data_IF_422613803720
#
_entry.id   IF_422613803720
#
_cell.length_a   1.000
_cell.length_b   1.000
_cell.length_c   1.000
_cell.angle_alpha   90.00
_cell.angle_beta   90.00
_cell.angle_gamma   90.00
#
_symmetry.space_group_name_H-M   'P 1'
#
loop_
_entity.id
_entity.type
_entity.pdbx_description
1 polymer ?
#
# COMPACT_ATOMS: atom_id res chain seq x y z
N UNK A 1 11.90 23.16 -19.79
CA UNK A 1 11.38 24.69 -20.33
C UNK A 1 10.07 24.16 -20.00
N UNK A 2 9.48 25.04 -19.57
CA UNK A 2 7.65 25.47 -19.48
C UNK A 2 7.27 24.35 -20.74
N UNK A 3 6.35 23.65 -20.75
CA UNK A 3 6.46 22.55 -22.24
C UNK A 3 5.75 23.50 -23.09
N UNK A 4 4.73 24.23 -22.84
CA UNK A 4 3.94 25.23 -23.81
C UNK A 4 5.24 26.06 -24.42
N UNK A 5 5.90 26.78 -23.58
CA UNK A 5 7.15 27.84 -24.04
C UNK A 5 7.93 27.15 -25.03
N UNK A 6 8.46 25.60 -25.07
CA UNK A 6 9.33 24.89 -25.76
C UNK A 6 9.08 25.09 -27.50
N UNK A 7 7.54 24.26 -26.80
CA UNK A 7 6.57 24.44 -28.06
C UNK A 7 6.42 25.60 -29.11
N UNK A 8 6.17 26.86 -28.65
CA UNK A 8 6.47 27.75 -29.16
C UNK A 8 7.96 28.37 -29.89
N UNK A 9 8.81 28.62 -28.47
CA UNK A 9 10.03 28.83 -28.78
C UNK A 9 10.73 28.64 -30.21
N UNK A 10 10.42 27.19 -30.55
CA UNK A 10 10.74 26.48 -31.16
C UNK A 10 9.83 26.45 -33.06
N UNK A 11 8.67 27.21 -32.87
CA UNK A 11 7.94 26.88 -33.75
C UNK A 11 7.39 28.37 -34.73
N UNK A 12 7.22 28.34 -36.28
CA UNK A 12 6.78 29.22 -36.73
C UNK A 12 5.69 30.24 -35.58
N UNK A 13 5.05 29.40 -35.14
CA UNK A 13 4.05 30.57 -33.98
C UNK A 13 4.04 31.71 -33.65
N UNK A 14 5.46 31.87 -32.76
CA UNK A 14 6.16 33.27 -32.66
C UNK A 14 5.64 34.36 -33.73
N UNK A 15 6.40 33.91 -34.64
CA UNK A 15 6.66 34.60 -35.73
C UNK A 15 4.86 35.37 -36.61
N UNK A 16 4.40 33.91 -36.33
CA UNK A 16 2.60 33.71 -37.30
C UNK A 16 2.20 35.06 -36.53
N UNK A 17 1.54 34.57 -35.49
CA UNK A 17 0.83 34.82 -34.03
C UNK A 17 1.66 36.05 -33.43
N UNK A 18 2.59 37.14 -33.76
CA UNK A 18 3.44 38.03 -33.11
C UNK A 18 3.29 38.29 -31.58
N UNK A 19 4.02 36.61 -31.05
CA UNK A 19 3.81 36.08 -29.51
C UNK A 19 5.13 36.52 -29.00
N UNK A 20 4.97 37.42 -27.76
CA UNK A 20 6.11 37.93 -26.79
C UNK A 20 6.09 36.64 -25.80
N UNK A 21 7.07 35.66 -25.97
CA UNK A 21 7.08 34.45 -25.51
C UNK A 21 8.18 34.59 -24.23
N UNK A 22 7.88 35.21 -22.66
CA UNK A 22 8.54 34.99 -21.39
C UNK A 22 8.50 33.65 -20.78
N UNK A 23 9.06 33.98 -19.76
CA UNK A 23 9.41 33.09 -18.27
C UNK A 23 8.08 32.55 -17.89
N UNK A 24 7.06 33.59 -17.37
CA UNK A 24 6.00 33.71 -16.76
C UNK A 24 4.68 34.50 -17.74
N UNK A 25 4.67 34.33 -18.33
CA UNK A 25 3.43 34.94 -19.29
C UNK A 25 4.25 34.84 -20.74
N UNK A 26 3.19 34.30 -21.76
CA UNK A 26 3.55 34.17 -22.97
C UNK A 26 1.88 35.31 -23.08
N UNK A 27 2.45 36.54 -24.70
CA UNK A 27 1.20 37.32 -24.94
C UNK A 27 1.87 37.74 -26.12
N UNK A 28 1.27 39.07 -26.66
CA UNK A 28 0.95 39.37 -28.37
C UNK A 28 2.05 40.71 -27.81
N UNK A 29 2.62 40.91 -28.91
CA UNK A 29 3.90 41.68 -28.87
C UNK A 29 3.34 43.18 -29.43
N UNK A 30 2.35 42.94 -29.84
CA UNK A 30 1.52 44.49 -30.38
C UNK A 30 0.69 44.81 -29.33
N UNK A 31 0.34 44.25 -28.08
CA UNK A 31 -0.34 44.59 -26.79
C UNK A 31 -1.52 44.28 -26.60
N UNK A 32 -2.01 43.21 -27.58
CA UNK A 32 -3.73 43.39 -27.79
C UNK A 32 -3.54 42.37 -26.83
N UNK A 33 -5.27 42.30 -26.01
CA UNK A 33 -5.37 41.25 -25.19
C UNK A 33 -4.96 39.78 -25.57
N UNK A 34 -4.67 39.12 -24.42
CA UNK A 34 -4.64 37.39 -24.17
C UNK A 34 -3.62 37.46 -23.66
N UNK A 35 -3.41 36.38 -22.84
CA UNK A 35 -2.30 35.78 -22.49
C UNK A 35 -2.00 34.31 -21.66
N UNK A 36 -0.99 33.39 -21.89
CA UNK A 36 -1.26 32.35 -21.18
C UNK A 36 0.00 32.44 -20.43
N UNK A 37 -0.40 31.81 -18.56
CA UNK A 37 0.01 31.72 -17.75
C UNK A 37 0.56 30.79 -16.79
N UNK A 38 1.48 30.58 -16.57
CA UNK A 38 1.48 29.03 -15.39
C UNK A 38 1.12 29.42 -14.27
N UNK A 39 0.28 28.49 -13.83
CA UNK A 39 -0.42 28.59 -12.23
C UNK A 39 0.57 27.16 -11.55
N UNK A 40 0.96 27.51 -10.37
CA UNK A 40 1.17 26.24 -9.23
C UNK A 40 0.48 26.26 -8.06
N UNK A 41 -0.47 27.11 -7.58
CA UNK A 41 -1.12 26.59 -6.48
C UNK A 41 -2.70 27.51 -6.24
N UNK A 42 -3.22 26.85 -5.49
CA UNK A 42 -4.57 27.48 -5.31
C UNK A 42 -4.02 28.74 -3.51
N UNK A 43 -3.67 29.62 -4.70
CA UNK A 43 -4.00 30.78 -3.54
C UNK A 43 -5.05 31.76 -3.96
N UNK A 44 -5.59 32.35 -3.26
CA UNK A 44 -6.62 33.61 -3.02
C UNK A 44 -6.55 35.14 -3.98
N UNK A 45 -5.57 34.32 -4.87
CA UNK A 45 -5.33 35.73 -5.81
C UNK A 45 -5.73 34.52 -7.15
N UNK A 46 -6.31 33.62 -7.09
CA UNK A 46 -6.90 32.36 -8.16
C UNK A 46 -8.32 32.63 -8.37
N UNK A 47 -8.71 32.87 -7.25
CA UNK A 47 -10.55 33.08 -7.51
C UNK A 47 -10.64 34.35 -8.55
N UNK A 48 -12.02 33.93 -9.05
CA UNK A 48 -12.37 34.97 -9.78
C UNK A 48 -11.84 35.50 -11.18
N UNK A 49 -10.74 34.69 -11.25
CA UNK A 49 -10.05 34.46 -12.63
C UNK A 49 -10.82 34.02 -13.61
N UNK A 50 -11.08 34.89 -14.66
CA UNK A 50 -11.62 34.34 -15.90
C UNK A 50 -11.34 33.34 -17.07
N UNK A 51 -10.55 32.56 -16.99
CA UNK A 51 -9.73 31.71 -17.87
C UNK A 51 -10.71 31.91 -19.11
N UNK A 52 -10.40 31.84 -20.25
CA UNK A 52 -10.92 31.10 -21.76
C UNK A 52 -10.75 29.88 -21.58
N UNK A 53 -9.84 29.59 -21.28
CA UNK A 53 -9.00 28.20 -20.94
C UNK A 53 -8.06 27.50 -20.12
N UNK A 54 -8.36 26.79 -19.63
CA UNK A 54 -7.45 25.69 -18.48
C UNK A 54 -6.28 24.48 -18.84
N UNK A 55 -5.46 24.27 -19.26
CA UNK A 55 -4.69 22.74 -19.28
C UNK A 55 -4.39 22.22 -17.67
N UNK A 56 -4.97 21.81 -17.24
CA UNK A 56 -4.58 21.39 -15.93
C UNK A 56 -3.70 19.49 -15.96
N UNK A 57 -2.29 20.05 -16.23
CA UNK A 57 -1.90 18.74 -16.38
C UNK A 57 -1.42 17.56 -15.37
N UNK A 58 -0.64 17.04 -15.02
CA UNK A 58 -0.53 15.51 -14.41
C UNK A 58 -1.62 15.10 -13.37
N UNK A 59 -2.84 15.15 -13.64
CA UNK A 59 -3.86 15.44 -12.11
C UNK A 59 -4.03 13.89 -11.59
N UNK A 60 -3.16 12.85 -11.59
CA UNK A 60 -3.20 12.15 -10.89
C UNK A 60 -2.16 12.68 -9.61
N UNK A 61 -1.49 13.24 -9.79
CA UNK A 61 -0.10 13.87 -9.12
C UNK A 61 -1.11 14.75 -8.06
N UNK A 62 -2.21 15.29 -8.29
CA UNK A 62 -2.77 16.53 -7.32
C UNK A 62 -3.90 15.46 -6.42
N UNK A 63 -3.29 15.29 -5.57
CA UNK A 63 -4.01 14.58 -4.04
C UNK A 63 -3.82 15.55 -3.20
N UNK A 64 -4.79 15.39 -2.00
CA UNK A 64 -4.78 15.51 -0.93
C UNK A 64 -4.06 16.65 0.13
N UNK A 65 -2.66 15.86 0.02
CA UNK A 65 -1.56 16.53 0.70
C UNK A 65 -0.44 17.75 0.26
N UNK A 66 -1.10 17.73 -1.06
CA UNK A 66 -0.29 19.23 -1.60
C UNK A 66 -1.00 20.10 -2.45
N UNK A 67 -3.11 19.81 -1.70
CA UNK A 67 -4.01 20.72 -1.96
C UNK A 67 -4.48 20.27 -2.54
N UNK A 68 -4.44 19.75 -3.86
CA UNK A 68 -4.30 19.20 -5.49
C UNK A 68 -5.81 19.62 -5.96
N UNK A 69 -6.69 18.84 -5.02
CA UNK A 69 -8.51 18.59 -5.12
C UNK A 69 -8.85 20.71 -4.87
N UNK A 70 -8.46 21.32 -4.11
CA UNK A 70 -8.59 22.17 -3.55
C UNK A 70 -8.27 23.45 -5.11
N UNK A 71 -7.16 23.01 -5.45
CA UNK A 71 -6.78 24.14 -6.53
C UNK A 71 -7.32 23.43 -7.95
N UNK A 72 -8.18 22.54 -8.17
CA UNK A 72 -8.85 21.91 -9.35
C UNK A 72 -10.16 22.66 -9.27
N UNK A 73 -10.54 22.52 -8.09
CA UNK A 73 -11.97 23.21 -7.52
C UNK A 73 -12.25 24.65 -7.98
N UNK A 74 -10.48 25.09 -7.43
CA UNK A 74 -10.71 26.92 -7.69
C UNK A 74 -10.50 27.13 -9.22
N UNK A 75 -9.97 26.20 -10.14
CA UNK A 75 -10.22 26.20 -11.41
C UNK A 75 -10.83 25.65 -12.08
N UNK A 76 -11.77 25.63 -11.91
CA UNK A 76 -13.30 24.41 -12.28
C UNK A 76 -14.29 25.68 -12.28
N UNK A 77 -14.15 25.72 -11.37
CA UNK A 77 -15.29 27.18 -10.48
C UNK A 77 -15.29 28.03 -11.74
N UNK A 78 -14.18 28.74 -11.93
CA UNK A 78 -13.90 29.91 -12.66
C UNK A 78 -14.38 29.87 -13.83
N UNK A 79 -13.60 28.30 -14.53
CA UNK A 79 -13.95 28.36 -15.94
C UNK A 79 -15.72 27.91 -16.39
N UNK A 80 -15.92 27.31 -15.07
CA UNK A 80 -17.95 27.07 -15.53
C UNK A 80 -18.43 28.35 -15.52
N UNK A 81 -18.24 29.34 -14.97
CA UNK A 81 -19.00 30.59 -14.60
C UNK A 81 -18.55 31.56 -16.11
N UNK A 82 -18.03 30.80 -16.72
CA UNK A 82 -17.87 31.36 -18.23
C UNK A 82 -18.25 30.46 -19.44
N UNK A 83 -18.38 29.37 -19.26
CA UNK A 83 -18.66 28.38 -19.98
C UNK A 83 -19.93 28.78 -20.96
N UNK A 84 -20.59 29.24 -20.75
CA UNK A 84 -21.68 30.09 -21.81
C UNK A 84 -20.77 30.84 -22.95
N UNK A 85 -19.93 31.25 -22.79
CA UNK A 85 -18.73 32.22 -23.62
C UNK A 85 -17.56 31.61 -24.05
N UNK A 86 -18.15 30.17 -23.82
CA UNK A 86 -17.18 29.24 -24.68
C UNK A 86 -15.75 28.72 -24.62
N UNK A 87 -15.65 29.03 -22.80
CA UNK A 87 -14.43 28.44 -21.99
C UNK A 87 -14.51 27.07 -21.90
N UNK A 88 -13.32 26.72 -22.10
CA UNK A 88 -12.79 25.19 -21.84
C UNK A 88 -12.10 24.66 -20.95
N UNK A 89 -11.77 23.36 -20.50
CA UNK A 89 -10.94 23.13 -19.93
C UNK A 89 -10.49 21.45 -19.90
N UNK A 90 -8.87 20.74 -20.10
CA UNK A 90 -8.95 19.67 -20.51
C UNK A 90 -7.72 19.00 -19.31
N UNK A 91 -7.17 18.12 -18.93
CA UNK A 91 -6.94 17.55 -18.21
C UNK A 91 -5.53 16.20 -18.85
N UNK A 92 -4.72 16.54 -18.89
CA UNK A 92 -3.46 15.49 -19.03
C UNK A 92 -2.99 14.92 -17.69
N UNK A 93 -3.29 13.25 -18.05
CA UNK A 93 -2.96 12.33 -16.71
C UNK A 93 -2.22 10.82 -17.19
N UNK A 94 -1.42 10.00 -16.38
CA UNK A 94 -1.26 8.64 -16.33
C UNK A 94 -2.19 8.48 -15.63
N UNK A 95 -2.79 7.01 -15.42
CA UNK A 95 -3.50 6.21 -14.61
C UNK A 95 -3.19 6.73 -13.19
N UNK A 96 -4.44 6.82 -12.84
CA UNK A 96 -3.97 7.06 -11.24
C UNK A 96 -3.97 5.94 -10.17
N UNK A 97 -3.51 5.55 -9.15
CA UNK A 97 -3.84 4.78 -7.98
C UNK A 97 -5.22 5.39 -7.27
N UNK A 98 -5.73 4.11 -7.19
CA UNK A 98 -7.14 4.25 -6.42
C UNK A 98 -6.83 4.65 -4.59
N UNK A 99 -5.81 4.70 -4.37
CA UNK A 99 -5.61 4.56 -2.91
C UNK A 99 -5.33 6.43 -2.75
N UNK A 100 -4.77 7.08 -3.88
CA UNK A 100 -4.42 8.17 -3.33
C UNK A 100 -5.29 9.73 -3.83
N UNK A 101 -6.60 9.09 -3.97
CA UNK A 101 -8.13 10.46 -3.76
C UNK A 101 -7.49 11.13 -4.96
N UNK A 102 -6.94 11.13 -5.99
CA UNK A 102 -6.23 12.08 -6.90
C UNK A 102 -7.80 13.21 -7.83
N UNK A 103 -7.05 14.31 -8.37
CA UNK A 103 -7.76 14.92 -8.89
C UNK A 103 -8.11 14.05 -10.72
N UNK A 104 -7.35 13.38 -11.08
CA UNK A 104 -7.66 12.31 -11.88
C UNK A 104 -8.56 11.16 -11.45
N UNK A 105 -8.32 10.63 -10.66
CA UNK A 105 -9.62 9.74 -10.06
C UNK A 105 -10.99 10.33 -9.48
N UNK A 106 -11.08 11.51 -8.89
CA UNK A 106 -12.57 12.15 -9.10
C UNK A 106 -13.11 13.00 -10.47
N UNK A 107 -12.22 13.25 -11.75
CA UNK A 107 -12.91 13.18 -12.50
C UNK A 107 -13.19 11.74 -13.20
N UNK A 108 -12.43 11.17 -13.26
CA UNK A 108 -12.48 10.22 -14.11
C UNK A 108 -14.34 9.14 -13.31
N UNK A 109 -14.07 9.00 -11.78
CA UNK A 109 -15.37 8.13 -11.66
C UNK A 109 -16.32 9.26 -11.03
N UNK A 110 -16.62 10.52 -12.04
CA UNK A 110 -17.70 11.68 -11.85
C UNK A 110 -18.71 10.62 -12.86
N UNK A 111 -20.05 11.26 -12.04
CA UNK A 111 -20.93 11.10 -12.93
C UNK A 111 -20.71 11.88 -14.02
N UNK A 112 -20.26 12.77 -14.39
CA UNK A 112 -20.34 13.63 -15.73
C UNK A 112 -19.20 13.10 -16.97
N UNK A 113 -18.25 12.67 -16.15
CA UNK A 113 -17.57 11.24 -17.12
C UNK A 113 -18.84 9.96 -17.37
N UNK A 114 -19.46 9.52 -16.75
CA UNK A 114 -20.51 8.37 -17.21
C UNK A 114 -21.38 9.29 -17.94
N UNK A 115 -21.72 9.94 -17.70
CA UNK A 115 -23.13 10.73 -18.49
C UNK A 115 -22.70 11.50 -19.87
N UNK A 116 -21.47 11.19 -20.17
CA UNK A 116 -20.55 11.45 -21.29
C UNK A 116 -20.55 13.39 -21.70
N UNK A 117 -21.45 14.38 -20.02
CA UNK A 117 -20.75 15.09 -20.42
C UNK A 117 -19.47 15.90 -20.59
N UNK A 118 -18.33 15.05 -19.93
CA UNK A 118 -17.00 15.12 -19.91
C UNK A 118 -16.26 14.08 -20.99
N UNK A 119 -15.81 14.51 -21.81
CA UNK A 119 -15.01 13.64 -22.48
C UNK A 119 -13.78 12.79 -22.04
N UNK A 120 -13.94 12.19 -21.95
CA UNK A 120 -12.58 10.82 -21.35
C UNK A 120 -12.00 9.81 -22.65
N UNK A 121 -10.73 10.08 -22.81
CA UNK A 121 -10.16 9.60 -23.52
C UNK A 121 -9.22 8.92 -23.39
N UNK A 122 -9.16 7.47 -23.60
CA UNK A 122 -7.58 6.60 -23.03
C UNK A 122 -7.58 5.64 -23.36
N UNK A 123 -6.15 5.32 -23.89
CA UNK A 123 -6.45 3.94 -24.67
C UNK A 123 -5.48 2.97 -23.73
N UNK A 124 -5.88 2.07 -23.33
CA UNK A 124 -5.25 0.62 -22.09
C UNK A 124 -4.72 -0.12 -22.86
N UNK A 125 -3.79 -0.37 -22.60
CA UNK A 125 -3.58 -2.31 -23.06
C UNK A 125 -3.69 -3.05 -22.37
N UNK A 126 -4.52 -4.22 -23.01
CA UNK A 126 -5.15 -4.80 -22.61
C UNK A 126 -4.04 -6.22 -22.13
N UNK A 127 -3.74 -6.08 -20.69
CA UNK A 127 -3.16 -7.30 -20.03
C UNK A 127 -3.42 -7.15 -18.76
N UNK A 128 -3.07 -8.35 -18.14
CA UNK A 128 -3.34 -8.92 -16.50
C UNK A 128 -1.82 -8.84 -16.21
N UNK A 129 -1.33 -9.05 -14.98
CA UNK A 129 -0.39 -8.50 -13.97
C UNK A 129 0.85 -9.68 -14.64
N UNK A 130 0.25 -10.82 -14.78
CA UNK A 130 0.42 -12.17 -14.85
C UNK A 130 1.44 -12.29 -16.62
N UNK A 131 0.87 -11.22 -16.90
CA UNK A 131 1.12 -11.12 -18.74
C UNK A 131 2.56 -10.17 -18.66
N UNK A 132 2.70 -9.74 -17.13
CA UNK A 132 3.99 -8.84 -17.40
C UNK A 132 5.10 -9.23 -17.70
N UNK A 133 5.14 -11.14 -17.90
CA UNK A 133 6.42 -12.26 -18.15
C UNK A 133 6.13 -12.35 -19.94
N UNK A 134 5.42 -12.16 -20.47
CA UNK A 134 5.28 -12.95 -21.63
C UNK A 134 5.45 -11.58 -23.18
N UNK A 135 6.69 -11.86 -23.53
CA UNK A 135 6.85 -10.50 -24.28
C UNK A 135 5.97 -10.38 -25.25
N UNK A 136 5.45 -11.27 -26.32
CA UNK A 136 4.38 -12.08 -26.75
C UNK A 136 3.27 -10.56 -26.68
N UNK A 137 2.50 -10.71 -25.19
CA UNK A 137 1.41 -10.14 -24.81
C UNK A 137 2.33 -8.49 -24.06
N UNK A 138 2.58 -8.24 -23.50
CA UNK A 138 3.68 -7.19 -23.25
C UNK A 138 3.86 -6.34 -24.53
N UNK A 139 4.51 -6.87 -25.40
CA UNK A 139 4.40 -5.94 -27.06
C UNK A 139 2.91 -5.34 -27.27
N UNK A 140 2.16 -6.63 -27.43
CA UNK A 140 0.78 -6.21 -27.95
C UNK A 140 0.16 -4.99 -27.14
N UNK A 141 0.21 -5.15 -26.07
CA UNK A 141 -0.51 -4.48 -24.70
C UNK A 141 -0.12 -2.98 -25.24
N UNK A 142 1.36 -2.98 -25.28
CA UNK A 142 2.11 -2.04 -25.70
C UNK A 142 1.42 -1.18 -26.93
N UNK A 143 1.38 -1.53 -27.74
CA UNK A 143 0.82 -1.40 -29.28
C UNK A 143 -0.40 -0.75 -28.79
N UNK A 144 -1.06 -1.23 -28.37
CA UNK A 144 -2.41 -0.70 -28.07
C UNK A 144 -2.67 0.43 -26.99
N UNK A 145 -2.18 0.59 -26.59
CA UNK A 145 -1.53 1.66 -25.40
C UNK A 145 -1.29 3.20 -25.97
N UNK A 146 -0.44 3.19 -26.64
CA UNK A 146 0.67 3.97 -27.72
C UNK A 146 -0.47 4.31 -28.86
N UNK A 147 -0.96 3.52 -29.56
CA UNK A 147 -1.70 3.45 -30.57
C UNK A 147 -1.34 4.51 -31.77
N UNK A 148 -1.21 5.55 -31.45
CA UNK A 148 -0.54 6.24 -33.00
C UNK A 148 0.66 7.17 -32.41
N UNK A 149 1.20 6.98 -31.27
CA UNK A 149 2.87 7.53 -30.75
C UNK A 149 3.14 6.70 -31.49
N UNK A 150 3.62 7.35 -32.92
CA UNK A 150 4.64 5.98 -34.13
C UNK A 150 5.69 6.49 -33.63
N UNK A 151 6.61 7.31 -32.23
CA UNK A 151 7.77 7.94 -31.94
C UNK A 151 8.41 6.99 -30.60
N UNK A 152 7.33 6.09 -30.00
CA UNK A 152 7.40 5.28 -29.07
C UNK A 152 8.32 4.46 -29.37
N UNK A 153 9.44 4.09 -28.26
CA UNK A 153 9.98 2.78 -28.71
C UNK A 153 9.60 1.34 -27.70
N UNK A 154 8.74 0.98 -28.59
CA UNK A 154 7.88 -0.18 -28.33
C UNK A 154 8.78 -1.55 -27.95
N UNK A 155 10.06 -1.87 -28.56
CA UNK A 155 10.52 -2.66 -28.50
C UNK A 155 11.72 -2.41 -26.84
N UNK A 156 12.45 -0.99 -26.99
CA UNK A 156 13.02 -0.57 -25.88
C UNK A 156 11.88 -0.86 -24.55
N UNK A 157 10.77 -0.38 -24.81
CA UNK A 157 9.86 -0.45 -23.17
C UNK A 157 9.03 -1.71 -23.10
N UNK A 158 9.11 -2.86 -24.56
CA UNK A 158 8.80 -4.57 -24.10
C UNK A 158 10.14 -4.80 -23.14
N UNK A 159 11.44 -4.65 -23.83
CA UNK A 159 12.70 -4.90 -22.50
C UNK A 159 12.21 -4.28 -21.55
N UNK A 160 12.17 -3.02 -21.40
CA UNK A 160 11.87 -2.64 -19.58
C UNK A 160 10.83 -3.71 -18.93
N UNK A 161 9.66 -3.57 -19.21
CA UNK A 161 8.31 -4.00 -18.86
C UNK A 161 9.14 -5.58 -18.65
N UNK A 162 9.95 -6.27 -19.46
CA UNK A 162 10.63 -8.12 -19.17
C UNK A 162 11.03 -8.11 -18.45
N UNK A 163 12.00 -7.40 -18.02
CA UNK A 163 13.42 -7.41 -17.25
C UNK A 163 13.92 -6.74 -16.12
N UNK A 164 13.13 -5.50 -16.27
CA UNK A 164 13.57 -4.24 -14.84
C UNK A 164 12.61 -5.09 -13.55
N UNK A 165 12.98 -5.45 -12.88
CA UNK A 165 12.55 -5.68 -11.45
C UNK A 165 12.58 -4.68 -9.99
N UNK A 166 13.26 -3.47 -10.34
CA UNK A 166 13.48 -2.44 -9.28
C UNK A 166 11.92 -1.84 -9.31
N UNK A 167 10.94 -1.93 -10.76
CA UNK A 167 10.13 -0.81 -10.95
C UNK A 167 9.09 -2.00 -10.56
N UNK A 168 8.11 -1.83 -9.32
CA UNK A 168 6.55 -2.90 -9.16
C UNK A 168 5.74 -2.74 -10.29
N UNK A 169 5.14 -3.38 -10.41
CA UNK A 169 4.34 -3.93 -11.73
C UNK A 169 3.41 -3.19 -12.17
N UNK A 170 2.07 -2.83 -11.23
CA UNK A 170 1.59 -1.25 -10.60
C UNK A 170 1.91 -0.28 -11.43
N UNK A 171 3.62 0.40 -11.67
CA UNK A 171 3.45 1.00 -12.22
C UNK A 171 3.65 0.92 -13.76
N UNK A 172 4.14 -0.26 -14.01
CA UNK A 172 4.21 -0.55 -15.27
C UNK A 172 2.58 -0.91 -16.09
N UNK A 173 1.87 -1.10 -15.03
CA UNK A 173 0.44 -1.00 -15.50
C UNK A 173 0.23 0.60 -15.52
N UNK A 174 0.05 1.06 -14.82
CA UNK A 174 0.29 2.90 -14.80
C UNK A 174 0.05 3.28 -15.32
N UNK A 175 1.58 3.75 -15.83
CA UNK A 175 2.73 5.01 -16.75
C UNK A 175 2.92 4.49 -18.29
N UNK A 176 2.62 2.64 -18.23
CA UNK A 176 2.80 2.23 -19.53
C UNK A 176 1.80 1.60 -20.21
N UNK A 177 0.87 1.60 -19.76
CA UNK A 177 -0.60 0.49 -20.41
C UNK A 177 -1.58 1.28 -20.12
N UNK A 178 -1.83 2.46 -19.55
CA UNK A 178 -2.94 3.50 -19.05
C UNK A 178 -3.93 2.57 -18.23
N UNK A 179 -3.61 1.59 -17.53
CA UNK A 179 -4.49 0.92 -16.75
C UNK A 179 -4.13 1.14 -15.25
N UNK A 180 -5.50 1.47 -14.95
CA UNK A 180 -5.60 1.88 -13.32
C UNK A 180 -5.45 0.73 -12.61
N UNK A 181 -4.22 0.74 -12.00
CA UNK A 181 -3.78 -0.44 -10.88
C UNK A 181 -3.34 0.31 -9.73
N UNK A 182 -3.55 -0.30 -8.27
CA UNK A 182 -3.30 0.16 -6.90
C UNK A 182 -1.73 0.20 -6.85
N UNK A 183 -1.23 1.02 -6.93
CA UNK A 183 0.46 0.38 -6.20
C UNK A 183 0.56 -0.26 -5.17
N UNK A 184 0.81 -1.35 -5.15
CA UNK A 184 1.65 -2.55 -4.06
C UNK A 184 2.94 -1.80 -3.56
N UNK A 185 2.71 -0.33 -2.83
CA UNK A 185 3.88 -0.78 -1.92
C UNK A 185 4.18 -1.48 -0.65
N UNK A 186 4.96 -2.35 -0.87
CA UNK A 186 5.03 -3.53 0.06
C UNK A 186 5.76 -2.97 0.81
N UNK A 187 5.00 -3.27 2.22
CA UNK A 187 5.62 -3.07 3.44
C UNK A 187 6.99 -3.24 4.31
N UNK A 188 7.70 -4.39 3.83
CA UNK A 188 8.74 -4.39 3.76
C UNK A 188 8.95 -5.22 2.41
N UNK A 189 10.54 -4.81 2.08
CA UNK A 189 11.37 -5.38 0.70
C UNK A 189 11.80 -6.54 1.22
N UNK A 190 12.32 -7.62 0.06
CA UNK A 190 12.97 -8.50 0.66
C UNK A 190 14.50 -8.50 0.83
N UNK A 191 15.02 -7.49 0.88
CA UNK A 191 16.38 -7.18 1.07
C UNK A 191 16.30 -6.91 2.78
N UNK A 192 15.15 -5.71 3.43
CA UNK A 192 14.94 -5.56 4.17
C UNK A 192 14.57 -6.53 5.26
N UNK A 193 13.77 -7.92 5.25
CA UNK A 193 13.38 -8.72 5.80
C UNK A 193 14.57 -9.95 5.32
N UNK A 194 15.36 -10.11 4.25
CA UNK A 194 16.10 -11.49 4.48
C UNK A 194 17.41 -11.19 5.84
N UNK A 195 17.72 -9.01 5.68
CA UNK A 195 18.52 -9.17 6.54
C UNK A 195 18.46 -9.31 8.10
N UNK A 196 17.37 -9.56 8.70
CA UNK A 196 16.80 -10.12 9.79
C UNK A 196 16.85 -11.18 9.91
N UNK A 197 17.52 -12.24 9.12
CA UNK A 197 17.91 -13.89 8.73
C UNK A 197 18.86 -14.12 9.92
N UNK A 198 18.49 -15.15 10.63
CA UNK A 198 19.73 -15.60 12.01
C UNK A 198 18.95 -16.87 11.49
N UNK A 199 20.05 -18.07 11.39
CA UNK A 199 19.98 -19.50 11.28
C UNK A 199 21.34 -19.79 12.70
N UNK A 200 21.96 -18.91 13.04
CA UNK A 200 22.62 -19.37 14.18
C UNK A 200 22.66 -20.03 15.79
N UNK A 201 21.51 -19.38 15.99
CA UNK A 201 20.68 -19.46 17.40
C UNK A 201 18.73 -20.25 16.62
N UNK A 202 18.69 -21.39 16.64
CA UNK A 202 17.74 -21.65 17.14
C UNK A 202 16.73 -22.10 17.99
N UNK A 203 15.10 -21.46 17.52
CA UNK A 203 14.41 -21.62 18.79
C UNK A 203 14.48 -23.02 19.16
N UNK A 204 14.57 -23.07 20.67
CA UNK A 204 14.38 -24.64 21.75
C UNK A 204 13.14 -24.47 22.40
N UNK A 205 12.97 -25.40 22.52
CA UNK A 205 11.97 -26.14 24.14
C UNK A 205 12.83 -25.87 25.15
N UNK A 206 11.34 -24.38 25.66
CA UNK A 206 11.70 -24.09 26.82
C UNK A 206 12.38 -22.59 27.20
N UNK A 207 12.60 -22.33 25.58
CA UNK A 207 12.88 -20.79 25.55
C UNK A 207 11.38 -19.67 25.86
N UNK A 208 11.78 -18.44 26.54
CA UNK A 208 11.07 -18.05 26.95
C UNK A 208 10.75 -17.16 25.44
N UNK A 209 9.02 -17.16 25.48
CA UNK A 209 8.43 -16.54 24.24
C UNK A 209 7.39 -15.44 24.70
N UNK A 210 7.12 -14.45 23.61
CA UNK A 210 5.73 -14.29 23.71
C UNK A 210 4.82 -14.83 22.20
N UNK A 211 3.67 -14.65 22.29
CA UNK A 211 2.66 -15.35 21.20
C UNK A 211 2.03 -14.48 21.02
N UNK A 212 1.59 -14.23 19.48
CA UNK A 212 0.46 -13.35 18.39
C UNK A 212 -0.25 -14.63 18.00
N UNK A 213 -1.27 -14.52 18.04
CA UNK A 213 -2.79 -15.18 17.73
C UNK A 213 -3.37 -14.13 16.68
N UNK A 214 -3.21 -14.51 15.24
CA UNK A 214 -4.58 -13.44 14.61
C UNK A 214 -5.27 -14.88 13.43
N UNK A 215 -7.02 -15.06 14.45
CA UNK A 215 -7.92 -15.51 13.93
C UNK A 215 -8.42 -15.20 13.14
N UNK A 216 -8.93 -16.25 12.19
CA UNK A 216 -10.54 -16.10 11.35
C UNK A 216 -10.87 -17.36 11.29
N UNK A 217 -12.50 -17.47 10.85
CA UNK A 217 -13.07 -19.07 10.69
C UNK A 217 -13.27 -19.05 9.03
N UNK A 218 -13.54 -18.01 8.25
CA UNK A 218 -13.90 -17.91 7.13
C UNK A 218 -12.97 -17.04 5.93
N UNK A 219 -12.77 -17.69 5.37
CA UNK A 219 -12.39 -16.88 4.21
C UNK A 219 -10.82 -16.29 3.92
N UNK A 220 -10.28 -16.26 5.09
CA UNK A 220 -8.78 -15.83 5.13
C UNK A 220 -8.14 -17.37 6.31
N UNK A 221 -6.68 -16.99 6.56
CA UNK A 221 -6.01 -18.13 7.32
C UNK A 221 -6.04 -17.26 8.86
N UNK A 222 -5.52 -18.27 10.22
CA UNK A 222 -5.63 -18.93 11.24
C UNK A 222 -3.74 -18.58 11.26
N UNK A 223 -3.66 -17.85 12.36
CA UNK A 223 -1.93 -17.88 12.27
C UNK A 223 -1.66 -17.97 14.15
N UNK A 224 -0.53 -18.50 13.77
CA UNK A 224 -0.12 -18.93 15.56
C UNK A 224 1.55 -18.19 15.21
N UNK A 225 1.80 -16.88 15.72
CA UNK A 225 3.35 -16.60 15.65
C UNK A 225 3.82 -16.84 17.33
N UNK A 226 5.35 -16.82 17.38
CA UNK A 226 5.91 -17.03 18.84
C UNK A 226 7.38 -15.97 18.48
N UNK A 227 7.68 -14.81 19.56
CA UNK A 227 8.70 -14.20 19.40
C UNK A 227 9.84 -14.35 20.96
N UNK A 228 10.59 -14.96 20.80
CA UNK A 228 11.43 -15.30 22.04
C UNK A 228 12.07 -13.54 22.23
N UNK A 229 11.69 -13.75 23.85
CA UNK A 229 11.82 -12.82 24.51
C UNK A 229 13.45 -11.91 24.36
N UNK A 230 14.59 -12.77 24.16
CA UNK A 230 15.95 -11.94 24.39
C UNK A 230 16.04 -11.60 23.28
N UNK A 231 16.01 -11.84 22.15
CA UNK A 231 16.56 -11.25 20.80
C UNK A 231 15.25 -10.98 19.60
N UNK A 232 14.04 -10.89 19.88
CA UNK A 232 13.17 -11.28 19.19
C UNK A 232 12.87 -11.91 17.77
N UNK A 233 13.73 -13.03 17.91
CA UNK A 233 13.83 -13.69 16.66
C UNK A 233 12.03 -14.64 16.83
N UNK A 234 11.39 -14.11 16.10
CA UNK A 234 9.86 -14.39 15.38
C UNK A 234 9.79 -15.69 14.38
N UNK A 235 9.15 -16.60 14.92
CA UNK A 235 8.63 -18.00 13.97
C UNK A 235 7.38 -18.54 14.51
N UNK A 236 6.75 -19.18 13.41
CA UNK A 236 5.20 -19.73 12.62
C UNK A 236 5.08 -20.68 13.97
N UNK A 237 4.69 -20.82 15.03
CA UNK A 237 3.89 -21.87 15.78
C UNK A 237 2.81 -22.87 15.06
N UNK A 238 1.98 -22.36 14.52
CA UNK A 238 1.02 -23.18 13.41
C UNK A 238 0.17 -22.14 12.21
N UNK A 239 -0.01 -22.68 11.16
CA UNK A 239 -0.37 -21.97 10.55
C UNK A 239 -1.47 -22.46 9.53
N UNK A 240 -2.98 -22.03 9.69
CA UNK A 240 -3.97 -22.85 8.80
C UNK A 240 -4.43 -22.14 7.80
N UNK A 241 -4.37 -22.06 6.42
CA UNK A 241 -4.66 -21.52 4.94
C UNK A 241 -5.81 -22.11 4.65
N UNK A 242 -6.65 -21.57 4.07
CA UNK A 242 -7.67 -22.44 3.15
C UNK A 242 -6.53 -23.24 2.01
N UNK A 243 -6.92 -24.44 1.87
CA UNK A 243 -5.86 -24.62 0.45
C UNK A 243 -6.88 -24.30 -0.92
N UNK A 244 -6.13 -24.54 -2.16
CA UNK A 244 -6.57 -23.54 -3.15
C UNK A 244 -7.38 -24.66 -4.04
N UNK A 245 -7.80 -26.03 -3.50
CA UNK A 245 -8.81 -26.25 -4.11
C UNK A 245 -10.18 -26.87 -3.49
N UNK A 246 -9.94 -26.30 -2.00
CA UNK A 246 -11.24 -26.48 -0.61
C UNK A 246 -12.27 -26.01 -1.39
N UNK A 247 -13.18 -26.78 -0.63
CA UNK A 247 -14.50 -26.24 -0.80
C UNK A 247 -14.83 -25.00 -0.55
N UNK A 248 -16.27 -24.14 -0.65
CA UNK A 248 -16.35 -22.85 -0.31
C UNK A 248 -16.48 -22.94 0.98
N UNK A 249 -17.40 -24.02 2.04
CA UNK A 249 -17.56 -24.32 3.64
C UNK A 249 -16.13 -24.31 4.40
N UNK A 250 -14.92 -24.68 3.35
CA UNK A 250 -14.14 -24.58 4.25
C UNK A 250 -14.17 -23.76 5.46
N UNK A 251 -13.83 -23.93 6.79
CA UNK A 251 -13.23 -23.74 7.83
C UNK A 251 -11.90 -23.76 8.78
N UNK A 252 -11.51 -23.14 9.51
CA UNK A 252 -10.20 -23.17 9.85
C UNK A 252 -10.73 -24.58 11.00
N UNK A 253 -10.02 -25.22 11.21
CA UNK A 253 -10.13 -26.55 12.33
C UNK A 253 -9.56 -26.24 13.80
N UNK A 254 -10.69 -25.48 14.16
CA UNK A 254 -10.56 -25.12 15.88
C UNK A 254 -9.76 -25.35 17.15
N UNK A 255 -10.09 -26.97 16.28
CA UNK A 255 -9.18 -28.52 17.34
C UNK A 255 -7.98 -28.49 17.49
N UNK A 256 -7.71 -28.04 15.96
CA UNK A 256 -6.05 -27.93 15.43
C UNK A 256 -5.61 -26.95 15.99
N UNK A 257 -5.98 -25.52 16.15
CA UNK A 257 -5.51 -24.39 16.74
C UNK A 257 -5.60 -24.72 18.33
N UNK A 258 -6.48 -25.02 19.02
CA UNK A 258 -6.35 -25.15 20.40
C UNK A 258 -5.16 -26.27 20.41
N UNK A 259 -5.26 -27.05 20.38
CA UNK A 259 -4.13 -28.53 20.21
C UNK A 259 -2.80 -27.79 19.72
N UNK A 260 -2.47 -26.28 18.74
CA UNK A 260 -1.27 -25.86 19.12
C UNK A 260 -1.04 -24.75 19.90
N UNK A 261 -1.59 -24.24 20.38
CA UNK A 261 -2.14 -23.52 21.98
C UNK A 261 -1.66 -24.22 22.65
N UNK A 262 -2.09 -25.35 23.05
CA UNK A 262 -1.84 -26.22 24.08
C UNK A 262 -0.36 -26.56 23.73
N UNK A 263 0.09 -26.85 22.80
CA UNK A 263 1.55 -27.59 22.37
C UNK A 263 2.46 -26.30 22.62
N UNK A 264 2.32 -24.86 22.37
CA UNK A 264 3.21 -23.81 22.55
C UNK A 264 3.30 -23.94 23.95
N UNK A 265 2.23 -23.45 25.08
CA UNK A 265 2.21 -23.71 26.52
C UNK A 265 3.10 -24.57 26.95
N UNK A 266 3.21 -26.12 26.58
CA UNK A 266 3.79 -27.44 26.99
C UNK A 266 4.67 -26.91 26.54
N UNK A 267 5.70 -26.63 25.45
CA UNK A 267 7.20 -27.10 24.62
C UNK A 267 8.08 -25.51 24.96
N UNK A 268 7.07 -24.25 25.24
CA UNK A 268 7.94 -22.95 25.72
C UNK A 268 7.23 -22.68 26.80
N UNK A 269 8.32 -21.56 27.61
CA UNK A 269 8.08 -20.40 28.72
C UNK A 269 6.86 -19.55 27.87
N UNK A 270 5.60 -19.47 27.80
CA UNK A 270 5.08 -18.17 27.23
C UNK A 270 4.68 -17.36 28.15
N UNK A 271 5.16 -15.89 28.42
CA UNK A 271 5.70 -14.56 29.09
C UNK A 271 4.07 -14.09 28.71
N UNK A 272 3.86 -13.95 27.51
CA UNK A 272 2.55 -13.43 27.05
C UNK A 272 2.11 -13.62 26.00
N UNK A 273 0.61 -13.89 25.61
CA UNK A 273 -0.31 -14.12 24.60
C UNK A 273 -0.98 -12.91 24.07
N UNK A 274 -0.88 -12.63 22.73
CA UNK A 274 -1.94 -11.71 22.35
C UNK A 274 -2.54 -12.32 21.33
N UNK A 275 -3.96 -12.22 21.92
CA UNK A 275 -5.04 -12.72 20.83
C UNK A 275 -5.88 -11.80 19.70
N UNK A 276 -6.46 -11.89 18.58
CA UNK A 276 -7.36 -10.58 18.03
C UNK A 276 -8.73 -11.46 18.34
N UNK A 277 -9.43 -10.70 19.25
CA UNK A 277 -10.68 -10.98 19.89
C UNK A 277 -11.76 -12.06 18.62
N UNK A 278 -12.08 -11.27 17.42
CA UNK A 278 -12.90 -11.52 16.42
C UNK A 278 -13.29 -12.99 16.27
N UNK A 279 -14.57 -13.22 16.51
CA UNK A 279 -14.97 -14.96 16.42
C UNK A 279 -14.10 -15.94 17.48
N UNK A 280 -13.00 -15.56 18.15
CA UNK A 280 -12.59 -16.22 18.90
C UNK A 280 -12.76 -15.97 20.20
N UNK A 281 -13.71 -14.90 20.41
CA UNK A 281 -13.53 -14.48 22.32
C UNK A 281 -14.14 -15.59 23.82
N UNK A 282 -14.70 -16.75 22.85
CA UNK A 282 -14.66 -17.40 23.44
C UNK A 282 -13.71 -18.43 24.20
N UNK A 283 -12.91 -18.91 22.85
CA UNK A 283 -11.42 -19.37 23.36
C UNK A 283 -10.34 -18.97 23.77
N UNK A 284 -10.27 -17.52 23.48
CA UNK A 284 -9.08 -16.37 24.47
C UNK A 284 -9.44 -16.58 25.63
N UNK A 285 -10.80 -16.29 25.95
CA UNK A 285 -11.61 -16.86 27.45
C UNK A 285 -11.21 -17.75 28.59
N UNK A 286 -11.25 -19.22 27.19
CA UNK A 286 -10.53 -20.27 28.05
C UNK A 286 -9.18 -20.45 28.32
N UNK A 287 -8.48 -20.05 26.75
CA UNK A 287 -7.08 -19.69 27.10
C UNK A 287 -6.37 -19.03 28.41
N UNK A 288 -7.52 -18.06 28.99
CA UNK A 288 -7.11 -17.20 29.81
C UNK A 288 -7.04 -17.85 30.80
N UNK A 289 -8.02 -18.49 31.62
CA UNK A 289 -8.20 -19.75 32.70
C UNK A 289 -7.40 -20.31 32.60
N UNK A 290 -7.31 -21.64 31.30
CA UNK A 290 -6.47 -22.26 31.83
C UNK A 290 -4.70 -22.17 31.70
N UNK A 291 -4.35 -20.67 31.11
CA UNK A 291 -2.81 -20.70 31.01
C UNK A 291 -2.24 -19.58 31.87
N UNK A 292 -3.65 -18.69 32.28
CA UNK A 292 -3.30 -17.53 33.02
C UNK A 292 -4.00 -16.32 32.65
N UNK A 293 -4.62 -15.43 33.60
CA UNK A 293 -5.20 -14.20 33.33
C UNK A 293 -4.51 -12.98 32.62
N UNK A 294 -3.41 -13.29 33.66
CA UNK A 294 -1.93 -12.45 33.42
C UNK A 294 -1.07 -12.80 32.20
N UNK A 295 -1.61 -14.23 31.55
CA UNK A 295 -0.85 -14.13 30.30
C UNK A 295 -1.34 -14.17 29.06
N UNK A 296 -2.70 -14.29 29.38
CA UNK A 296 -3.36 -14.38 27.91
C UNK A 296 -4.07 -12.79 27.74
N UNK A 297 -4.19 -12.33 26.79
CA UNK A 297 -5.00 -10.96 26.97
C UNK A 297 -5.47 -10.28 25.38
N UNK A 298 -6.35 -9.99 25.12
CA UNK A 298 -6.88 -9.52 24.09
C UNK A 298 -6.23 -8.52 23.32
N UNK A 299 -5.97 -8.47 21.85
CA UNK A 299 -5.49 -7.44 21.11
C UNK A 299 -6.35 -6.86 20.14
N UNK A 300 -7.35 -6.49 20.33
CA UNK A 300 -8.01 -5.96 18.95
C UNK A 300 -7.40 -5.36 18.06
N UNK A 301 -7.15 -5.65 16.91
CA UNK A 301 -6.06 -5.54 16.09
C UNK A 301 -7.03 -4.22 15.10
N UNK A 302 -8.62 -4.36 15.25
CA UNK A 302 -9.48 -3.42 14.64
C UNK A 302 -9.34 -1.83 14.81
N UNK A 303 -8.21 -1.85 15.97
CA UNK A 303 -8.40 -0.54 16.98
C UNK A 303 -6.81 -0.06 16.25
N UNK A 304 -6.80 0.78 15.53
CA UNK A 304 -5.87 1.49 14.28
C UNK A 304 -4.65 2.43 15.07
N UNK A 305 -5.26 3.12 16.39
CA UNK A 305 -4.04 3.91 17.08
C UNK A 305 -3.04 2.56 17.69
N UNK A 306 -3.82 1.04 18.18
CA UNK A 306 -2.63 0.31 18.69
C UNK A 306 -1.78 -0.37 18.10
N UNK A 307 -2.52 -0.94 16.46
CA UNK A 307 -2.37 -1.84 15.81
C UNK A 307 -0.78 -0.84 14.83
N UNK A 308 -1.19 0.44 14.22
CA UNK A 308 -0.39 1.15 13.98
C UNK A 308 1.40 1.29 14.85
N UNK A 309 1.01 1.47 16.17
CA UNK A 309 1.60 1.60 17.05
C UNK A 309 2.87 0.38 17.25
N UNK A 310 2.04 -0.90 17.05
CA UNK A 310 2.56 -2.05 17.16
C UNK A 310 3.37 -2.30 15.62
N UNK A 311 2.78 -1.97 14.61
CA UNK A 311 3.09 -2.14 13.41
C UNK A 311 4.24 -1.32 12.90
N UNK A 312 4.70 -0.05 13.31
CA UNK A 312 5.77 0.48 13.52
C UNK A 312 6.86 0.18 14.33
N UNK A 313 6.41 -0.44 15.61
CA UNK A 313 7.74 -1.15 16.36
C UNK A 313 8.11 -2.20 15.73
N UNK A 314 7.32 -2.78 14.86
CA UNK A 314 7.66 -3.82 14.24
C UNK A 314 8.57 -3.70 12.98
N UNK A 315 8.50 -2.57 11.93
CA UNK A 315 8.81 -2.24 11.16
C UNK A 315 10.29 -1.63 11.18
N UNK A 316 10.49 -0.48 12.48
CA UNK A 316 11.51 -0.21 13.52
C UNK A 316 12.46 -1.00 13.72
N UNK A 317 12.24 -2.51 14.67
CA UNK A 317 12.96 -3.40 15.04
C UNK A 317 13.53 -4.19 13.77
N UNK A 318 12.40 -4.50 12.84
CA UNK A 318 13.34 -4.78 11.72
C UNK A 318 14.29 -4.25 10.94
N UNK A 319 14.34 -2.69 10.67
CA UNK A 319 15.29 -1.63 9.97
C UNK A 319 16.48 -1.23 11.06
N UNK A 320 16.44 -2.00 12.01
CA UNK A 320 17.62 -1.41 12.73
C UNK A 320 18.22 -2.72 12.87
N UNK A 321 17.95 -4.12 12.83
CA UNK A 321 18.36 -5.37 13.10
C UNK A 321 17.83 -5.99 14.34
N UNK A 322 17.12 -5.32 15.15
CA UNK A 322 16.85 -5.63 16.44
C UNK A 322 15.75 -6.67 16.34
N UNK A 323 14.97 -6.93 14.85
CA UNK A 323 14.51 -8.23 14.70
C UNK A 323 14.95 -9.45 14.22
N UNK A 324 14.55 -10.71 14.59
CA UNK A 324 15.46 -11.64 13.79
C UNK A 324 14.26 -12.95 13.09
N UNK A 325 14.27 -13.36 12.22
CA UNK A 325 13.77 -14.62 11.95
C UNK A 325 14.86 -16.02 11.68
N UNK A 326 13.86 -17.01 11.80
CA UNK A 326 14.39 -18.49 11.24
C UNK A 326 14.08 -18.81 9.96
N UNK A 327 13.72 -18.01 9.25
CA UNK A 327 14.23 -18.61 7.45
C UNK A 327 12.83 -19.40 7.19
N UNK A 328 11.29 -19.04 8.22
CA UNK A 328 10.23 -19.99 7.50
C UNK A 328 9.66 -19.33 6.37
N UNK A 329 9.55 -19.73 5.60
CA UNK A 329 9.23 -19.72 4.23
C UNK A 329 7.74 -18.53 3.93
N UNK A 330 6.71 -19.72 4.77
CA UNK A 330 5.33 -19.29 5.05
C UNK A 330 5.27 -17.41 5.66
N UNK A 331 5.72 -17.18 7.43
CA UNK A 331 5.87 -16.12 7.24
C UNK A 331 6.41 -15.36 6.50
N UNK A 332 7.87 -15.39 5.88
CA UNK A 332 8.40 -14.86 4.76
C UNK A 332 7.15 -14.30 3.67
N UNK A 333 6.59 -15.13 3.24
CA UNK A 333 5.57 -15.10 1.85
C UNK A 333 4.23 -13.73 2.76
N UNK A 334 4.07 -14.09 3.84
CA UNK A 334 3.02 -13.07 4.71
C UNK A 334 3.48 -11.63 4.57
N UNK A 335 4.79 -11.48 4.98
CA UNK A 335 5.55 -10.33 5.03
C UNK A 335 5.16 -9.81 4.21
N UNK A 336 5.80 -10.54 2.75
CA UNK A 336 5.97 -10.01 1.75
C UNK A 336 5.30 -9.58 0.67
N UNK A 337 4.03 -10.60 1.21
CA UNK A 337 2.52 -10.00 0.67
C UNK A 337 1.16 -8.63 1.02
N UNK A 338 2.46 -8.21 2.48
CA UNK A 338 1.67 -7.07 3.09
C UNK A 338 1.90 -5.81 2.65
N UNK A 339 1.10 -4.74 2.27
CA UNK A 339 1.26 -3.81 1.97
C UNK A 339 0.64 -2.59 2.62
N UNK A 340 1.29 -1.01 2.45
CA UNK A 340 1.04 -0.22 3.30
C UNK A 340 0.19 0.21 3.17
N UNK A 341 -0.65 0.70 4.48
CA UNK A 341 -1.66 2.02 4.36
C UNK A 341 -1.71 2.80 5.32
N UNK A 342 -1.73 4.10 4.60
CA UNK A 342 -1.88 5.13 5.23
C UNK A 342 -3.07 5.61 6.01
N UNK A 343 -2.86 5.70 7.03
CA UNK A 343 -4.19 6.33 7.99
C UNK A 343 -3.34 7.17 9.53
N UNK A 344 -4.46 8.16 9.43
CA UNK A 344 -3.92 9.01 10.44
C UNK A 344 -3.15 8.87 11.68
N UNK A 345 -3.62 7.82 12.08
CA UNK A 345 -2.94 6.95 13.10
C UNK A 345 -1.69 6.60 12.90
N UNK A 346 -0.92 6.26 11.80
CA UNK A 346 0.25 6.13 11.62
C UNK A 346 -0.06 4.97 10.19
N UNK A 347 1.09 3.96 10.28
CA UNK A 347 0.99 2.66 9.04
C UNK A 347 0.38 1.47 9.53
N UNK A 348 -0.63 1.09 8.99
CA UNK A 348 -1.28 -0.17 8.47
C UNK A 348 -0.71 -1.31 7.59
N UNK A 349 -0.82 -2.58 7.81
CA UNK A 349 -0.78 -2.93 7.07
C UNK A 349 -1.63 -3.45 6.50
N UNK A 350 -2.06 -3.99 5.06
CA UNK A 350 -3.04 -4.71 4.19
C UNK A 350 -2.82 -5.79 3.22
N UNK A 351 -3.98 -6.18 2.65
CA UNK A 351 -3.60 -6.96 1.21
C UNK A 351 -3.72 -5.73 -0.11
N UNK A 352 -2.90 -6.29 -0.71
CA UNK A 352 -2.70 -5.42 -2.04
C UNK A 352 -4.69 -5.28 -2.51
N UNK A 353 -5.11 -6.24 -2.72
CA UNK A 353 -6.28 -5.52 -2.71
C UNK A 353 -7.70 -6.93 -1.74
N UNK A 354 -8.79 -5.96 -1.36
CA UNK A 354 -9.62 -6.52 -0.75
C UNK A 354 -10.03 -8.32 -1.29
N UNK A 355 -9.99 -8.41 -2.17
CA UNK A 355 -10.12 -9.88 -3.24
C UNK A 355 -8.96 -10.33 -3.23
N UNK A 356 -7.61 -9.86 -2.76
CA UNK A 356 -6.70 -10.71 -2.88
C UNK A 356 -6.47 -12.02 -2.10
N UNK A 357 -6.01 -13.26 -2.62
CA UNK A 357 -5.55 -14.39 -2.28
C UNK A 357 -4.59 -14.57 -1.58
N UNK A 358 -3.63 -13.71 -1.75
CA UNK A 358 -2.39 -13.32 -1.21
C UNK A 358 -2.59 -12.78 0.68
N UNK A 359 -2.34 -13.96 1.08
CA UNK A 359 -2.38 -14.64 2.50
C UNK A 359 -1.73 -13.65 3.50
N UNK A 360 -1.76 -12.55 4.53
CA UNK A 360 -0.70 -12.15 5.13
C UNK A 360 -1.18 -11.84 6.68
N UNK A 361 -2.14 -13.27 7.26
CA UNK A 361 -2.26 -13.16 8.70
C UNK A 361 -0.88 -13.78 9.83
N UNK A 362 -0.03 -14.20 9.00
CA UNK A 362 1.23 -14.59 10.13
C UNK A 362 2.25 -13.28 9.61
N UNK A 363 2.07 -12.24 9.16
CA UNK A 363 2.62 -11.15 9.06
C UNK A 363 2.03 -10.22 10.89
N UNK A 364 0.32 -10.19 10.38
CA UNK A 364 -0.30 -9.16 11.52
C UNK A 364 -0.19 -10.22 12.63
N UNK A 365 -0.17 -11.51 13.06
CA UNK A 365 0.02 -12.46 13.87
C UNK A 365 1.35 -12.06 14.51
N UNK A 366 2.39 -12.35 13.83
CA UNK A 366 4.03 -11.79 14.27
C UNK A 366 4.33 -10.01 14.74
N UNK A 367 3.28 -9.04 14.21
CA UNK A 367 3.78 -8.05 14.69
C UNK A 367 2.92 -7.99 15.96
N UNK A 368 1.71 -8.73 16.08
CA UNK A 368 1.38 -8.88 17.57
C UNK A 368 1.90 -9.66 18.46
N UNK A 369 2.79 -10.33 18.32
CA UNK A 369 3.53 -11.25 18.92
C UNK A 369 4.59 -10.53 19.13
N UNK A 370 4.80 -9.32 18.64
CA UNK A 370 5.85 -8.69 18.78
C UNK A 370 6.19 -7.40 20.06
N UNK A 371 4.88 -7.11 19.91
CA UNK A 371 4.07 -6.21 20.83
C UNK A 371 3.54 -6.89 22.41
N UNK A 372 3.39 -8.25 22.27
CA UNK A 372 2.92 -8.92 23.23
C UNK A 372 4.83 -9.60 24.60
N UNK A 373 5.52 -9.31 23.35
CA UNK A 373 6.91 -9.27 23.81
C UNK A 373 7.23 -7.71 24.48
N UNK A 374 7.02 -6.75 23.68
CA UNK A 374 7.51 -5.55 24.39
C UNK A 374 6.71 -5.26 25.86
N UNK A 375 5.59 -5.63 25.80
CA UNK A 375 4.73 -5.37 27.32
C UNK A 375 5.45 -6.91 27.91
N UNK A 376 5.60 -8.03 27.50
CA UNK A 376 6.27 -8.77 28.77
C UNK A 376 7.80 -8.26 29.28
N UNK A 377 8.46 -7.54 28.52
CA UNK A 377 9.76 -6.76 29.18
C UNK A 377 9.19 -5.89 29.65
N UNK A 378 8.29 -4.84 29.33
CA UNK A 378 7.48 -3.93 30.32
C UNK A 378 7.00 -4.57 31.41
N UNK A 379 6.60 -5.46 31.73
CA UNK A 379 5.74 -6.11 33.09
C UNK A 379 7.72 -6.46 34.12
N UNK A 380 8.66 -7.06 33.02
CA UNK A 380 9.77 -7.38 33.99
C UNK A 380 9.65 -8.50 33.71
N UNK A 381 9.34 -9.50 33.28
CA UNK A 381 9.24 -11.03 32.62
C UNK A 381 10.65 -11.49 32.21
N UNK A 382 11.51 -10.95 31.90
CA UNK A 382 12.62 -10.88 31.27
C UNK A 382 13.76 -11.40 32.31
N UNK A 383 13.15 -10.50 33.57
CA UNK A 383 14.14 -11.10 34.90
C UNK A 383 13.62 -12.06 35.61
N UNK A 384 12.71 -12.63 35.85
CA UNK A 384 12.10 -13.90 36.56
C UNK A 384 13.04 -14.79 36.23
N UNK A 385 14.04 -15.51 37.55
CA UNK A 385 13.95 -16.20 37.96
C UNK A 385 13.42 -16.62 38.71
N UNK A 386 12.58 -18.01 38.26
CA UNK A 386 11.93 -18.66 39.31
C UNK A 386 12.49 -19.47 40.81
N UNK A 387 12.04 -18.76 41.45
CA UNK A 387 12.03 -19.09 42.88
C UNK A 387 11.83 -20.41 43.31
N UNK A 388 12.68 -21.22 43.44
CA UNK A 388 12.81 -22.68 44.12
C UNK A 388 11.69 -23.10 44.89
N UNK A 389 10.84 -22.99 44.96
CA UNK A 389 9.77 -23.35 46.22
C UNK A 389 10.68 -24.38 46.86
N UNK A 390 11.71 -23.82 48.19
CA UNK A 390 12.19 -25.16 48.69
C UNK A 390 10.82 -25.82 49.46
N UNK A 391 10.51 -27.32 49.20
CA UNK A 391 9.24 -27.81 50.08
C UNK A 391 10.53 -28.54 51.02
N UNK A 392 9.54 -27.73 52.12
CA UNK A 392 9.37 -28.15 53.35
C UNK A 392 8.65 -29.81 53.69
#
# INVERSE_FOLDING_TARGET
>A
MDFIRGLLSESPAESVYGLDIGKTIVQFKSGKPGSIKPKATAGRTNEGNRPTFALMDEVHHWVGSNGGPDFYQTLKRNIEKTAKSGSRWVCTTNAYNPNEESVAQIIHESEMVAKSYWLYDCLEGSIEVDGLRDEARVRAALVEAYGDATWADIEGLTRTILYDRTTPDSTYLRYYLNQIAESSDGWMSKTEWDACLDEDDPIQPGDLIAVGFDGSIRGDSTALCGVRLRDAKVFVLGLWERPEKAPEDWEVDVLAVEAAIAKAFKTYRVAWMYADPPYWQENIGRWALEHGEDVVFEFWTNKPTRMAAATERFRTAAMVGDLKHGGDYRLTRHVLNAVTREVPQGILITKDSPRSKRKIDAAVAAIIALEARADAIADGRLNQRRSRVAGF
#
